data_IF_260914529370
#
_entry.id   IF_260914529370
#
_cell.length_a   1.000
_cell.length_b   1.000
_cell.length_c   1.000
_cell.angle_alpha   90.00
_cell.angle_beta   90.00
_cell.angle_gamma   90.00
#
_symmetry.space_group_name_H-M   'P 1'
#
loop_
_entity.id
_entity.type
_entity.pdbx_description
1 polymer ?
#
# COMPACT_ATOMS: atom_id res chain seq x y z
N UNK A 1 0.79 -15.39 12.81
CA UNK A 1 1.20 -16.97 11.98
C UNK A 1 -0.37 -16.38 10.71
N UNK A 2 0.27 -16.69 9.72
CA UNK A 2 -0.58 -17.01 8.40
C UNK A 2 -0.80 -18.56 8.22
N UNK A 3 -1.88 -19.15 7.30
CA UNK A 3 -1.84 -19.92 6.86
C UNK A 3 -1.45 -20.37 5.54
N UNK A 4 -0.19 -19.46 4.64
CA UNK A 4 0.00 -19.42 3.81
C UNK A 4 1.56 -18.26 3.74
N UNK A 5 2.40 -18.53 2.97
CA UNK A 5 3.76 -17.72 3.06
C UNK A 5 4.00 -17.68 1.89
N UNK A 6 4.85 -16.75 1.05
CA UNK A 6 5.43 -16.11 -0.16
C UNK A 6 6.65 -15.67 0.16
N UNK A 7 7.64 -16.38 -0.53
CA UNK A 7 8.73 -15.79 -0.40
C UNK A 7 8.53 -14.13 -1.34
N UNK A 8 8.85 -13.08 -1.46
CA UNK A 8 8.71 -12.01 -2.11
C UNK A 8 10.42 -11.27 -2.36
N UNK A 9 11.44 -11.92 -2.25
CA UNK A 9 12.77 -11.75 -2.66
C UNK A 9 13.83 -11.84 -1.35
N UNK A 10 15.16 -11.62 -1.87
CA UNK A 10 15.89 -11.94 -0.58
C UNK A 10 16.24 -11.00 0.64
N UNK A 11 16.76 -10.80 1.40
CA UNK A 11 16.65 -10.42 3.06
C UNK A 11 16.41 -8.89 2.84
N UNK A 12 17.25 -8.11 1.92
CA UNK A 12 17.09 -6.74 1.95
C UNK A 12 15.72 -6.09 1.35
N UNK A 13 15.32 -4.97 2.42
CA UNK A 13 13.91 -4.52 2.10
C UNK A 13 13.61 -4.30 0.77
N UNK A 14 14.71 -3.26 0.30
CA UNK A 14 14.45 -2.35 -0.99
C UNK A 14 14.60 -3.59 -2.05
N UNK A 15 15.17 -4.90 -1.70
CA UNK A 15 14.66 -5.58 -2.82
C UNK A 15 13.55 -6.74 -2.81
N UNK A 16 12.60 -6.33 -1.60
CA UNK A 16 11.56 -7.01 -1.42
C UNK A 16 10.75 -6.39 -1.00
N UNK A 17 10.21 -6.30 0.18
CA UNK A 17 9.04 -5.82 0.73
C UNK A 17 8.72 -4.08 0.41
N UNK A 18 9.85 -3.58 -0.10
CA UNK A 18 9.43 -2.32 -0.91
C UNK A 18 9.11 -2.40 -2.50
N UNK A 19 9.52 -3.61 -2.93
CA UNK A 19 9.12 -3.95 -4.42
C UNK A 19 8.15 -4.56 -4.74
N UNK A 20 7.11 -3.36 -5.59
CA UNK A 20 5.80 -3.25 -5.47
C UNK A 20 5.12 -4.79 -6.12
N UNK A 21 5.96 -4.92 -7.49
CA UNK A 21 5.31 -6.13 -8.37
C UNK A 21 5.88 -7.59 -7.79
N UNK A 22 7.00 -7.95 -6.66
CA UNK A 22 7.11 -8.70 -5.93
C UNK A 22 6.00 -8.70 -5.20
N UNK A 23 4.97 -7.94 -4.77
CA UNK A 23 3.74 -8.16 -3.50
C UNK A 23 2.54 -8.68 -4.28
N UNK A 24 2.59 -7.65 -5.58
CA UNK A 24 1.43 -7.86 -6.47
C UNK A 24 1.56 -9.46 -7.08
N UNK A 25 3.05 -9.76 -7.50
CA UNK A 25 2.96 -11.55 -7.82
C UNK A 25 2.40 -12.58 -6.92
N UNK A 26 2.75 -12.11 -5.48
CA UNK A 26 2.21 -12.84 -4.33
C UNK A 26 0.51 -12.62 -4.14
N UNK A 27 0.44 -11.61 -4.36
CA UNK A 27 -1.16 -11.52 -4.34
C UNK A 27 -1.81 -12.25 -5.70
N UNK A 28 -1.40 -12.44 -6.91
CA UNK A 28 -1.65 -13.02 -7.26
C UNK A 28 -1.60 -14.53 -7.64
N UNK A 29 -0.73 -15.01 -6.75
CA UNK A 29 -0.60 -16.26 -7.18
C UNK A 29 -1.24 -17.31 -5.53
N UNK A 30 -1.38 -16.40 -4.97
CA UNK A 30 -2.03 -16.82 -3.61
C UNK A 30 -4.00 -16.17 -3.81
N UNK A 31 -3.98 -15.49 -4.44
CA UNK A 31 -5.39 -15.04 -4.90
C UNK A 31 -6.27 -14.50 -3.86
N UNK A 32 -5.26 -13.30 -3.11
CA UNK A 32 -5.72 -12.82 -1.97
C UNK A 32 -6.75 -11.76 -2.53
N UNK A 33 -7.58 -11.26 -1.93
CA UNK A 33 -8.80 -10.88 -2.12
C UNK A 33 -8.40 -8.82 -1.37
N UNK A 34 -7.87 -9.48 -0.40
CA UNK A 34 -7.22 -7.89 0.42
C UNK A 34 -5.97 -7.57 0.88
N UNK A 35 -5.73 -6.71 1.33
CA UNK A 35 -4.12 -6.59 1.47
C UNK A 35 -3.79 -5.43 2.51
N UNK A 36 -4.13 -5.62 3.59
CA UNK A 36 -3.01 -5.09 4.99
C UNK A 36 -1.64 -4.88 4.91
N UNK A 37 -1.25 -3.33 4.86
CA UNK A 37 0.77 -3.21 4.24
C UNK A 37 1.00 -2.68 5.57
N UNK A 38 -0.03 -2.89 6.43
CA UNK A 38 1.32 -2.78 8.06
C UNK A 38 1.29 -1.16 8.19
N UNK A 39 2.27 -0.60 8.64
CA UNK A 39 3.04 0.44 9.05
C UNK A 39 4.42 0.53 8.40
N UNK A 40 4.84 1.72 7.41
CA UNK A 40 6.18 1.97 7.38
C UNK A 40 6.67 1.47 5.64
N UNK A 41 6.00 0.69 4.96
CA UNK A 41 5.93 0.09 3.91
C UNK A 41 5.37 0.63 2.68
N UNK A 42 4.68 0.27 2.02
CA UNK A 42 3.88 0.74 0.73
C UNK A 42 2.42 1.14 1.23
N UNK A 43 2.52 0.86 3.01
CA UNK A 43 1.21 1.67 3.54
C UNK A 43 0.73 3.35 2.70
N UNK A 44 1.81 3.77 2.44
CA UNK A 44 1.93 5.70 2.07
C UNK A 44 1.94 5.52 0.56
N UNK A 45 1.89 4.75 -0.45
CA UNK A 45 1.96 4.63 -1.76
C UNK A 45 1.08 4.52 -2.37
N UNK A 46 0.32 5.90 -2.83
CA UNK A 46 -0.83 5.76 -3.73
C UNK A 46 -0.89 5.25 -4.51
N UNK A 47 0.59 4.85 -5.45
CA UNK A 47 0.86 4.35 -6.67
C UNK A 47 0.34 2.49 -6.48
N UNK A 48 0.63 1.88 -5.07
CA UNK A 48 0.00 0.86 -5.12
C UNK A 48 -0.57 0.48 -4.62
N UNK A 49 -1.30 1.05 -3.85
CA UNK A 49 -2.96 1.17 -3.69
C UNK A 49 -3.66 1.16 -4.48
N UNK A 50 -3.65 2.43 -5.81
CA UNK A 50 -4.21 2.32 -7.22
C UNK A 50 -4.16 0.81 -7.93
N UNK A 51 -3.11 0.24 -7.86
CA UNK A 51 -3.08 -1.31 -8.67
C UNK A 51 -3.37 -2.24 -8.05
N UNK A 52 -3.65 -2.56 -6.82
CA UNK A 52 -4.27 -3.37 -6.09
C UNK A 52 -5.70 -2.93 -6.55
N UNK A 53 -6.48 -1.44 -6.51
CA UNK A 53 -7.81 -1.62 -6.76
C UNK A 53 -8.05 -2.02 -8.16
N UNK A 54 -7.16 -1.64 -9.31
CA UNK A 54 -6.97 -1.93 -10.57
C UNK A 54 -7.15 -3.66 -10.38
N UNK A 55 -6.63 -4.60 -9.73
CA UNK A 55 -6.74 -5.67 -9.41
C UNK A 55 -7.91 -6.58 -8.82
N UNK A 56 -9.05 -5.37 -8.23
CA UNK A 56 -10.05 -5.76 -7.48
C UNK A 56 -9.79 -6.22 -5.71
N UNK A 57 -8.69 -6.09 -5.74
CA UNK A 57 -7.75 -6.43 -4.25
C UNK A 57 -8.64 -5.40 -3.45
N UNK A 58 -9.09 -5.30 -2.39
CA UNK A 58 -9.27 -4.56 -1.16
C UNK A 58 -8.24 -4.29 -0.59
N UNK A 59 -7.78 -2.89 -0.09
CA UNK A 59 -6.61 -2.06 0.63
C UNK A 59 -7.49 -1.89 1.96
N UNK A 60 -7.05 -2.76 3.02
CA UNK A 60 -7.27 -2.71 4.24
C UNK A 60 -7.07 -1.62 4.87
N UNK A 61 -7.34 -0.57 4.82
CA UNK A 61 -6.24 1.30 5.08
C UNK A 61 -7.28 2.38 4.46
N UNK A 62 -6.86 3.68 4.81
CA UNK A 62 -7.47 5.05 3.65
C UNK A 62 -7.41 5.03 2.46
N UNK A 63 -8.47 4.85 1.20
CA UNK A 63 -8.02 5.08 0.39
C UNK A 63 -7.20 6.04 -0.01
N UNK A 64 -7.11 5.60 -1.42
CA UNK A 64 -5.31 6.55 -2.42
C UNK A 64 -5.60 7.80 -2.27
N UNK A 65 -7.35 8.20 -2.03
CA UNK A 65 -6.87 9.46 -2.47
C UNK A 65 -6.81 9.88 -1.12
N UNK A 66 -7.48 9.85 0.30
CA UNK A 66 -7.20 9.70 1.60
C UNK A 66 -5.23 10.02 1.52
N UNK A 67 -4.57 8.65 1.54
CA UNK A 67 -3.51 8.75 1.33
C UNK A 67 -2.63 9.84 0.83
N UNK A 68 -3.11 9.94 -0.77
CA UNK A 68 -2.47 11.66 -1.09
C UNK A 68 -2.65 12.89 -0.77
N UNK A 69 -3.81 13.19 0.04
CA UNK A 69 -3.95 14.51 0.98
C UNK A 69 -3.46 14.07 2.20
N UNK A 70 -3.13 13.01 2.92
CA UNK A 70 -2.03 13.04 3.97
C UNK A 70 -0.59 13.07 3.76
N UNK A 71 0.00 12.24 2.19
CA UNK A 71 1.41 12.75 2.50
C UNK A 71 2.07 14.25 1.97
N UNK A 72 1.05 14.35 1.33
CA UNK A 72 0.77 16.03 0.92
C UNK A 72 1.86 16.96 2.32
N UNK A 73 2.80 16.99 2.37
CA UNK A 73 3.11 17.69 3.25
C UNK A 73 3.08 19.55 3.27
N UNK A 74 2.44 19.53 2.03
CA UNK A 74 2.46 20.97 1.50
C UNK A 74 0.30 21.28 1.42
N UNK A 75 0.23 20.65 2.45
CA UNK A 75 -1.36 21.77 2.88
C UNK A 75 -1.75 22.00 3.83
N UNK A 76 -1.45 23.24 3.75
CA UNK A 76 -2.26 24.29 5.19
C UNK A 76 -3.79 24.61 5.04
N UNK A 77 -4.53 22.98 4.55
CA UNK A 77 -5.71 23.51 4.08
C UNK A 77 -6.42 23.55 5.63
N UNK A 78 -5.94 23.02 7.06
CA UNK A 78 -6.78 23.40 7.88
C UNK A 78 -6.69 24.54 8.57
N UNK A 79 -5.83 25.59 8.22
CA UNK A 79 -5.91 27.35 8.54
C UNK A 79 -6.68 28.16 7.90
N UNK A 80 -6.93 27.71 7.09
CA UNK A 80 -8.16 28.68 6.33
C UNK A 80 -9.21 29.09 5.70
N UNK A 81 -9.56 28.27 7.06
CA UNK A 81 -11.32 28.13 7.43
C UNK A 81 -11.41 29.25 8.69
N UNK A 82 -10.48 29.97 9.19
CA UNK A 82 -10.43 31.01 10.39
C UNK A 82 -10.23 32.13 10.22
N UNK A 83 -10.96 33.04 8.70
CA UNK A 83 -10.99 33.98 8.78
C UNK A 83 -11.96 35.06 7.75
#
# INVERSE_FOLDING_TARGET
MADEAVCIGPPPVNESYLVEENIIGAIKETGAQAVHPGYGFLSENTGFVAKLEALGVKFIGPNSEAIKSMGDKSLPSAWQLMQ
#
